data_IF_692926124290
#
_entry.id   IF_692926124290
#
_cell.length_a   1.000
_cell.length_b   1.000
_cell.length_c   1.000
_cell.angle_alpha   90.00
_cell.angle_beta   90.00
_cell.angle_gamma   90.00
#
_symmetry.space_group_name_H-M   'P 1'
#
loop_
_entity.id
_entity.type
_entity.pdbx_description
1 polymer ?
#
# COMPACT_ATOMS: atom_id res chain seq x y z
N UNK A 1 -11.23 -5.35 -7.84
CA UNK A 1 -10.14 -4.42 -8.02
C UNK A 1 -9.44 -3.71 -9.50
N UNK A 2 -9.12 -2.99 -9.18
CA UNK A 2 -8.80 -2.35 -10.45
C UNK A 2 -7.10 -3.20 -10.68
N UNK A 3 -7.05 -3.02 -11.97
CA UNK A 3 -5.56 -3.84 -12.52
C UNK A 3 -4.17 -3.04 -11.56
N UNK A 4 -4.45 -1.93 -11.69
CA UNK A 4 -3.37 -1.53 -10.81
C UNK A 4 -3.10 -2.17 -9.17
N UNK A 5 -4.21 -2.01 -8.73
CA UNK A 5 -3.99 -2.74 -7.30
C UNK A 5 -3.57 -4.19 -7.51
N UNK A 6 -3.97 -4.54 -8.21
CA UNK A 6 -3.42 -6.10 -9.10
C UNK A 6 -1.94 -5.97 -8.75
N UNK A 7 -1.30 -5.15 -9.77
CA UNK A 7 0.04 -5.07 -10.52
C UNK A 7 1.21 -4.57 -8.74
N UNK A 8 0.51 -4.16 -7.86
CA UNK A 8 0.66 -3.20 -7.11
C UNK A 8 0.99 -4.70 -6.05
N UNK A 9 0.15 -5.79 -5.84
CA UNK A 9 0.22 -6.91 -5.33
C UNK A 9 1.27 -7.37 -5.40
N UNK A 10 1.20 -7.71 -6.58
CA UNK A 10 2.20 -8.30 -7.30
C UNK A 10 3.28 -7.99 -7.52
N UNK A 11 3.55 -7.01 -7.35
CA UNK A 11 4.96 -6.02 -7.18
C UNK A 11 5.56 -6.40 -5.59
N UNK A 12 4.32 -6.02 -4.68
CA UNK A 12 4.80 -6.15 -3.06
C UNK A 12 5.48 -8.20 -2.36
N UNK A 13 4.50 -9.18 -3.78
CA UNK A 13 4.65 -10.39 -3.05
C UNK A 13 6.04 -10.89 -3.83
N UNK A 14 6.77 -10.16 -4.84
CA UNK A 14 7.54 -10.41 -5.92
C UNK A 14 9.02 -9.95 -4.90
N UNK A 15 8.67 -8.48 -4.17
CA UNK A 15 9.61 -8.31 -3.88
C UNK A 15 9.95 -8.86 -2.33
N UNK A 16 8.90 -8.94 -1.47
CA UNK A 16 8.69 -9.58 -0.28
C UNK A 16 9.79 -11.28 -0.73
N UNK A 17 9.56 -11.77 -1.75
CA UNK A 17 9.73 -13.13 -2.20
C UNK A 17 11.51 -12.99 -2.16
N UNK A 18 11.84 -11.70 -3.29
CA UNK A 18 13.19 -11.37 -2.98
C UNK A 18 13.80 -11.50 -1.89
N UNK A 19 13.38 -10.78 -0.64
CA UNK A 19 14.01 -10.61 0.43
C UNK A 19 14.06 -12.08 1.13
N UNK A 20 13.30 -13.33 1.16
CA UNK A 20 13.04 -14.14 1.69
C UNK A 20 14.10 -15.26 0.90
N UNK A 21 13.88 -15.41 -0.34
CA UNK A 21 14.48 -16.39 -0.68
C UNK A 21 16.00 -16.00 -1.24
N UNK A 22 16.33 -14.78 -1.34
CA UNK A 22 18.05 -14.11 -1.40
C UNK A 22 18.88 -13.54 -0.44
N UNK A 23 18.03 -14.24 1.38
CA UNK A 23 18.56 -13.86 2.44
C UNK A 23 19.85 -13.80 2.95
N UNK A 24 20.46 -12.88 3.67
CA UNK A 24 21.75 -12.72 3.32
C UNK A 24 22.45 -11.71 2.55
N UNK A 25 21.95 -11.54 1.15
CA UNK A 25 22.10 -10.60 0.20
C UNK A 25 22.49 -9.17 0.16
N UNK A 26 22.92 -8.16 -0.30
CA UNK A 26 22.27 -6.85 -0.46
C UNK A 26 20.93 -6.97 -1.49
N UNK A 27 20.75 -7.87 -2.38
CA UNK A 27 19.14 -7.65 -2.93
C UNK A 27 18.03 -8.01 -1.80
N UNK A 28 18.53 -8.48 -1.16
CA UNK A 28 17.25 -8.95 0.33
C UNK A 28 17.11 -7.59 0.89
N UNK A 29 18.48 -7.30 1.53
CA UNK A 29 18.51 -5.88 1.85
C UNK A 29 17.82 -4.74 1.53
N UNK A 30 17.53 -4.54 0.22
CA UNK A 30 17.32 -3.51 -0.57
C UNK A 30 15.72 -3.39 -1.28
N UNK A 31 15.06 -5.11 -1.12
CA UNK A 31 13.70 -5.68 -0.73
C UNK A 31 12.79 -5.36 0.49
N UNK A 32 13.66 -5.66 1.74
CA UNK A 32 13.45 -4.93 2.81
C UNK A 32 13.31 -4.08 2.73
N UNK A 33 14.38 -3.22 2.70
CA UNK A 33 14.59 -1.41 3.00
C UNK A 33 13.80 -0.93 1.92
N UNK A 34 12.75 -1.17 0.81
CA UNK A 34 12.41 -0.56 -0.25
C UNK A 34 11.22 -1.13 0.51
N UNK A 35 10.42 -2.33 0.60
CA UNK A 35 9.07 -2.33 1.51
C UNK A 35 8.88 -1.88 3.23
N UNK A 36 9.96 -1.58 4.25
CA UNK A 36 10.07 -0.87 4.72
C UNK A 36 9.22 0.49 4.41
N UNK A 37 10.19 1.33 3.40
CA UNK A 37 10.06 2.77 3.34
C UNK A 37 8.72 2.69 2.69
N UNK A 38 7.64 1.92 1.79
CA UNK A 38 6.71 1.90 1.36
C UNK A 38 5.50 1.75 2.58
N UNK A 39 6.46 0.87 3.05
CA UNK A 39 5.24 0.41 4.15
C UNK A 39 4.96 1.53 5.40
N UNK A 40 6.57 2.70 5.32
CA UNK A 40 6.19 3.79 6.08
C UNK A 40 5.69 4.96 5.22
N UNK A 41 5.77 5.53 4.12
CA UNK A 41 5.07 6.14 3.21
C UNK A 41 3.89 5.99 3.30
N UNK A 42 3.09 4.70 3.18
CA UNK A 42 1.74 4.33 3.95
C UNK A 42 1.08 4.77 5.24
N UNK A 43 1.43 4.32 5.70
CA UNK A 43 1.22 5.36 6.95
C UNK A 43 0.79 6.20 7.07
N UNK A 44 2.16 7.33 6.35
CA UNK A 44 1.89 8.66 6.90
C UNK A 44 0.70 9.26 5.82
N UNK A 45 0.63 8.41 4.76
CA UNK A 45 -0.98 8.55 4.13
C UNK A 45 -1.90 8.36 4.92
N UNK A 46 -2.08 7.34 5.24
CA UNK A 46 -3.16 6.59 6.36
C UNK A 46 -3.67 8.05 7.45
N UNK A 47 -2.38 8.68 7.81
CA UNK A 47 -2.75 9.81 9.14
C UNK A 47 -3.32 10.89 7.99
N UNK A 48 -2.46 11.20 6.76
CA UNK A 48 -3.10 12.52 6.31
C UNK A 48 -4.30 12.13 5.31
N UNK A 49 -4.92 10.89 4.82
CA UNK A 49 -6.46 10.97 4.29
C UNK A 49 -7.50 9.99 5.35
N UNK A 50 -6.87 10.35 6.42
CA UNK A 50 -7.84 9.53 8.08
C UNK A 50 -9.21 10.18 7.87
N UNK A 51 -9.58 11.79 7.36
CA UNK A 51 -10.41 12.79 7.75
C UNK A 51 -11.60 12.41 6.61
N UNK A 52 -10.84 12.34 5.46
CA UNK A 52 -11.27 12.22 4.10
C UNK A 52 -11.68 10.31 4.61
N UNK A 53 -11.10 9.55 4.57
CA UNK A 53 -11.78 7.82 4.79
C UNK A 53 -13.07 7.97 5.82
N UNK A 54 -12.94 8.67 6.62
CA UNK A 54 -13.86 9.17 7.70
C UNK A 54 -15.38 9.39 7.24
N UNK A 55 -15.41 10.13 6.08
CA UNK A 55 -16.32 10.80 5.23
C UNK A 55 -16.71 10.50 4.38
N UNK A 56 -16.04 9.13 3.58
CA UNK A 56 -16.28 8.18 2.77
C UNK A 56 -17.49 7.38 3.09
N UNK A 57 -18.17 7.28 4.12
CA UNK A 57 -19.15 6.16 4.77
C UNK A 57 -18.47 4.77 4.45
N UNK A 58 -19.31 3.79 4.84
CA UNK A 58 -18.35 2.64 4.36
C UNK A 58 -17.47 2.20 5.96
N UNK A 59 -16.64 1.12 5.44
CA UNK A 59 -15.67 0.57 6.31
C UNK A 59 -15.14 1.38 6.85
N UNK A 60 -14.38 2.23 7.61
CA UNK A 60 -13.28 2.98 8.19
C UNK A 60 -11.84 2.35 8.19
N UNK A 61 -12.14 1.34 8.92
CA UNK A 61 -11.05 0.34 8.59
C UNK A 61 -10.73 -0.26 7.38
N UNK A 62 -11.53 -0.43 6.69
CA UNK A 62 -11.71 -1.07 5.31
C UNK A 62 -10.51 0.00 4.20
N UNK A 63 -11.30 1.51 4.41
CA UNK A 63 -10.71 2.07 3.90
C UNK A 63 -8.62 2.25 4.54
N UNK A 64 -8.84 2.51 5.56
CA UNK A 64 -7.61 2.41 6.16
C UNK A 64 -6.66 1.74 5.10
N UNK A 65 -7.25 0.49 5.51
CA UNK A 65 -6.32 -0.86 4.69
C UNK A 65 -5.87 -0.89 3.41
N UNK A 66 -7.04 0.22 2.61
CA UNK A 66 -7.18 0.41 1.03
C UNK A 66 -6.11 1.43 0.92
N UNK A 67 -5.85 2.70 1.68
CA UNK A 67 -4.46 3.56 2.11
C UNK A 67 -3.06 2.81 2.20
N UNK A 68 -3.30 1.72 3.28
CA UNK A 68 -2.16 1.09 3.75
C UNK A 68 -1.55 0.47 2.48
N UNK A 69 -2.91 -0.22 1.55
CA UNK A 69 -2.01 -1.04 0.75
C UNK A 69 -1.61 -0.50 -0.81
N UNK A 70 -2.37 0.64 -0.97
CA UNK A 70 -2.48 1.14 -2.19
C UNK A 70 -2.47 2.69 -2.20
N UNK A 71 -2.50 3.64 -1.03
CA UNK A 71 -2.02 4.82 -1.15
C UNK A 71 -2.96 5.65 -1.49
N UNK A 72 -2.62 6.65 -2.21
CA UNK A 72 -3.18 7.65 -3.02
C UNK A 72 -3.61 6.83 -4.03
N UNK A 73 -3.86 6.02 -4.85
CA UNK A 73 -3.98 4.90 -5.81
C UNK A 73 -6.30 4.94 -5.25
N UNK A 74 -6.25 4.26 -3.66
CA UNK A 74 -7.31 4.40 -3.51
C UNK A 74 -8.34 5.54 -3.62
N UNK A 75 -7.12 6.58 -2.87
CA UNK A 75 -7.81 7.92 -2.72
C UNK A 75 -8.31 8.51 -4.25
N UNK A 76 -8.35 8.60 -5.31
CA UNK A 76 -8.37 8.60 -6.60
C UNK A 76 -9.60 7.49 -6.76
N UNK A 77 -9.78 6.68 -6.65
CA UNK A 77 -11.48 6.21 -7.02
C UNK A 77 -12.40 6.29 -6.09
N UNK A 78 -11.69 6.73 -4.62
CA UNK A 78 -12.96 7.29 -4.01
C UNK A 78 -13.74 8.59 -4.59
N UNK A 79 -12.96 9.49 -5.29
CA UNK A 79 -13.39 10.62 -5.65
C UNK A 79 -14.75 10.29 -6.73
N UNK A 80 -14.22 9.33 -7.31
CA UNK A 80 -14.81 8.61 -8.60
C UNK A 80 -16.80 8.16 -8.34
N UNK A 81 -16.52 8.40 -7.00
CA UNK A 81 -18.13 8.04 -6.47
C UNK A 81 -18.89 9.45 -6.14
N UNK A 82 -20.20 9.56 -7.35
CA UNK A 82 -20.82 11.11 -7.21
C UNK A 82 -21.58 11.28 -5.92
#
# INVERSE_FOLDING_TARGET
>A
MSPIKIALLVGYIIIAGIGVVYSGTAAATWAWSFLALLAVAHLVEMAVFYSRCRQAGGSMAGHMLNVFLFGVFHMRELKEIP
#
